data_IF_529676530086
#
_entry.id   IF_529676530086
#
_cell.length_a   1.000
_cell.length_b   1.000
_cell.length_c   1.000
_cell.angle_alpha   90.00
_cell.angle_beta   90.00
_cell.angle_gamma   90.00
#
_symmetry.space_group_name_H-M   'P 1'
#
loop_
_entity.id
_entity.type
_entity.pdbx_description
1 polymer ?
#
# COMPACT_ATOMS: atom_id res chain seq x y z
N UNK A 1 -6.02 11.49 -0.21
CA UNK A 1 -5.28 9.79 -1.08
C UNK A 1 -5.02 9.19 -0.23
N UNK A 2 -6.46 7.68 0.21
CA UNK A 2 -5.63 6.64 0.90
C UNK A 2 -5.34 5.36 -0.02
N UNK A 3 -4.32 4.93 -0.18
CA UNK A 3 -4.29 3.40 -1.15
C UNK A 3 -5.50 2.43 -0.76
N UNK A 4 -5.53 1.97 -1.89
CA UNK A 4 -6.56 0.67 -1.78
C UNK A 4 -6.05 -0.21 -0.89
N UNK A 5 -4.66 -0.37 -0.72
CA UNK A 5 -4.64 -1.09 0.57
C UNK A 5 -4.68 -1.07 1.61
N UNK A 6 -4.76 0.47 2.05
CA UNK A 6 -4.34 0.82 3.44
C UNK A 6 -6.04 1.10 3.83
N UNK A 7 -6.82 1.08 2.58
CA UNK A 7 -8.84 1.28 2.64
C UNK A 7 -8.81 -0.57 2.98
N UNK A 8 -8.41 -1.31 2.60
CA UNK A 8 -8.46 -2.90 2.89
C UNK A 8 -8.32 -3.46 4.06
N UNK A 9 -7.05 -2.54 4.33
CA UNK A 9 -6.24 -3.23 5.85
C UNK A 9 -7.22 -2.14 7.29
N UNK A 10 -7.77 -0.97 6.51
CA UNK A 10 -8.30 -0.24 7.39
C UNK A 10 -10.27 -0.98 7.95
N UNK A 11 -10.37 -1.45 6.71
CA UNK A 11 -11.52 -2.14 6.83
C UNK A 11 -11.89 -3.34 6.92
N UNK A 12 -10.70 -4.24 7.14
CA UNK A 12 -10.79 -5.23 7.60
C UNK A 12 -10.51 -5.17 9.52
N UNK A 13 -9.94 -4.30 10.37
CA UNK A 13 -9.71 -4.08 11.15
C UNK A 13 -10.98 -3.28 11.85
N UNK A 14 -11.71 -2.76 10.74
CA UNK A 14 -12.70 -2.02 11.87
C UNK A 14 -14.09 -3.20 11.90
N UNK A 15 -14.07 -4.27 11.00
CA UNK A 15 -14.43 -5.41 10.72
C UNK A 15 -14.54 -6.39 12.24
N UNK A 16 -13.06 -6.53 12.29
CA UNK A 16 -12.68 -7.85 13.04
C UNK A 16 -12.63 -7.21 14.67
N UNK A 17 -12.40 -5.68 15.02
CA UNK A 17 -12.66 -5.37 16.02
C UNK A 17 -13.27 -4.12 16.20
N UNK A 18 -15.17 -4.84 15.73
CA UNK A 18 -15.94 -3.43 15.57
C UNK A 18 -16.18 -3.26 17.59
N UNK A 19 -16.21 -4.65 18.15
CA UNK A 19 -16.74 -4.60 19.41
C UNK A 19 -15.41 -4.04 20.59
N UNK A 20 -14.47 -3.83 20.06
CA UNK A 20 -13.10 -3.33 20.73
C UNK A 20 -13.42 -1.74 20.70
N UNK A 21 -13.55 -1.03 19.30
CA UNK A 21 -14.00 -0.20 19.02
C UNK A 21 -14.97 0.77 19.98
N UNK A 22 -15.98 -0.14 19.97
CA UNK A 22 -17.20 0.31 20.67
C UNK A 22 -17.14 0.50 22.12
N UNK A 23 -16.64 -0.31 22.90
CA UNK A 23 -15.94 -0.69 24.19
C UNK A 23 -15.28 0.31 24.41
N UNK A 24 -14.38 1.13 23.76
CA UNK A 24 -13.77 1.90 23.83
C UNK A 24 -12.04 1.34 23.88
N UNK A 25 -12.16 0.28 23.69
CA UNK A 25 -10.43 -0.52 23.65
C UNK A 25 -9.47 0.30 22.59
N UNK A 26 -10.41 -0.02 21.67
CA UNK A 26 -9.39 1.20 20.45
C UNK A 26 -9.97 2.31 20.25
N UNK A 27 -9.53 3.62 20.52
CA UNK A 27 -10.21 4.61 21.08
C UNK A 27 -10.37 5.68 19.32
N UNK A 28 -9.54 5.57 18.62
CA UNK A 28 -9.55 6.20 17.21
C UNK A 28 -8.62 5.55 16.28
N UNK A 29 -8.74 5.99 15.41
CA UNK A 29 -7.17 6.31 14.55
C UNK A 29 -7.34 7.30 12.97
N UNK A 30 -5.96 7.41 12.94
CA UNK A 30 -6.39 8.73 11.91
C UNK A 30 -5.20 7.76 10.40
N UNK A 31 -5.59 8.30 9.50
CA UNK A 31 -5.15 8.03 8.23
C UNK A 31 -4.18 8.85 7.70
N UNK A 32 -3.05 8.81 7.31
CA UNK A 32 -2.00 9.51 7.00
C UNK A 32 -1.83 9.63 5.59
N UNK A 33 -2.18 10.44 5.15
CA UNK A 33 -2.03 10.48 3.48
C UNK A 33 -0.99 11.50 3.29
N UNK A 34 -0.72 12.72 4.19
CA UNK A 34 0.26 13.50 3.55
C UNK A 34 1.33 13.89 4.96
N UNK A 35 2.46 13.96 5.56
CA UNK A 35 3.55 13.82 6.43
C UNK A 35 4.66 14.61 5.95
N UNK A 36 5.70 15.40 6.47
CA UNK A 36 6.80 15.62 6.74
C UNK A 36 7.28 15.68 7.31
N UNK A 37 8.41 14.80 7.24
CA UNK A 37 9.23 14.59 8.52
C UNK A 37 9.46 16.06 9.51
N UNK A 38 9.34 15.85 10.56
CA UNK A 38 9.85 16.75 11.37
C UNK A 38 11.13 18.08 11.47
N UNK A 39 12.02 16.42 11.50
CA UNK A 39 13.44 16.95 11.25
C UNK A 39 13.65 17.46 9.71
N UNK A 40 13.30 17.22 8.80
CA UNK A 40 13.73 16.75 7.70
C UNK A 40 12.74 17.61 6.52
N UNK A 41 13.46 18.47 5.33
CA UNK A 41 12.68 18.43 4.68
C UNK A 41 12.07 17.71 3.54
N UNK A 42 12.37 16.22 4.16
CA UNK A 42 11.78 14.94 3.43
C UNK A 42 10.19 14.64 3.47
N UNK A 43 10.20 14.11 2.90
CA UNK A 43 8.49 13.09 3.00
C UNK A 43 8.37 12.06 3.63
N UNK A 44 7.35 11.59 4.75
CA UNK A 44 7.35 10.51 5.40
C UNK A 44 7.18 9.52 4.08
N UNK A 45 7.92 8.40 3.68
CA UNK A 45 7.58 7.30 3.32
C UNK A 45 6.43 6.86 3.70
N UNK A 46 6.81 6.61 5.08
CA UNK A 46 5.78 5.86 6.18
C UNK A 46 4.05 6.63 5.77
N UNK A 47 3.96 8.12 5.44
CA UNK A 47 2.95 8.83 5.64
C UNK A 47 2.39 8.57 4.29
N UNK A 48 2.71 8.58 3.20
CA UNK A 48 2.04 8.51 2.17
C UNK A 48 1.20 7.56 2.05
N UNK A 49 -0.09 8.30 2.06
CA UNK A 49 -1.72 7.46 1.55
C UNK A 49 -1.59 6.24 2.40
N UNK A 50 -0.98 5.62 3.12
CA UNK A 50 -0.34 3.80 2.95
C UNK A 50 -0.03 3.99 4.55
N UNK A 51 0.00 4.84 5.80
CA UNK A 51 -0.15 4.18 6.69
C UNK A 51 -1.42 4.76 7.85
N UNK A 52 -1.22 3.97 8.90
CA UNK A 52 -2.85 4.23 9.46
C UNK A 52 -2.14 3.90 11.13
N UNK A 53 -2.36 5.29 11.97
CA UNK A 53 -2.35 5.14 13.60
C UNK A 53 -3.68 4.82 14.09
N UNK A 54 -3.62 3.76 14.74
CA UNK A 54 -4.96 3.00 15.69
C UNK A 54 -4.85 3.60 17.07
N UNK A 55 -4.95 4.62 17.79
CA UNK A 55 -5.34 4.62 19.17
C UNK A 55 -5.15 3.41 20.24
N UNK A 56 -4.90 2.96 20.88
CA UNK A 56 -5.11 1.64 22.00
C UNK A 56 -5.45 2.66 23.27
N UNK A 57 -6.30 1.72 23.99
CA UNK A 57 -6.57 2.64 25.13
C UNK A 57 -5.60 2.08 26.31
N UNK A 58 -4.75 3.25 26.80
CA UNK A 58 -3.27 3.16 27.62
C UNK A 58 -4.02 3.55 29.13
N UNK A 59 -5.38 2.36 29.62
CA UNK A 59 -4.87 2.56 31.23
C UNK A 59 -3.83 2.57 32.19
N UNK A 60 -3.47 2.95 33.11
CA UNK A 60 -2.20 3.41 34.12
C UNK A 60 -1.90 2.03 34.38
N UNK A 61 -2.46 0.46 34.33
CA UNK A 61 -1.40 -0.97 34.73
C UNK A 61 -1.62 -1.65 33.78
N UNK A 62 -1.45 -1.48 32.84
CA UNK A 62 -1.56 -2.86 31.99
C UNK A 62 -3.21 -3.54 31.74
N UNK A 63 -3.61 -3.49 30.85
CA UNK A 63 -4.36 -4.08 29.77
C UNK A 63 -3.74 -3.74 28.25
N UNK A 64 -2.82 -4.06 27.98
CA UNK A 64 -1.83 -4.09 26.84
C UNK A 64 -3.00 -4.82 25.68
N UNK A 65 -3.79 -5.90 25.90
CA UNK A 65 -4.31 -6.99 25.55
C UNK A 65 -5.20 -6.45 23.98
N UNK A 66 -5.67 -5.21 24.33
CA UNK A 66 -6.15 -4.52 22.42
C UNK A 66 -5.07 -4.52 21.34
N UNK A 67 -4.02 -4.26 21.95
CA UNK A 67 -3.01 -3.54 20.65
C UNK A 67 -2.15 -4.92 20.95
N UNK A 68 -2.04 -5.49 21.65
CA UNK A 68 -1.36 -7.01 21.31
C UNK A 68 -2.42 -7.81 20.62
N UNK A 69 -3.76 -7.87 20.85
CA UNK A 69 -3.96 -8.63 19.58
C UNK A 69 -4.31 -8.56 18.34
N UNK A 70 -4.65 -7.06 18.31
CA UNK A 70 -4.39 -6.61 16.96
C UNK A 70 -3.16 -6.89 16.08
N UNK A 71 -2.12 -6.43 16.97
CA UNK A 71 -0.59 -6.72 16.16
C UNK A 71 -0.38 -8.36 15.67
N UNK A 72 -1.27 -9.06 16.74
CA UNK A 72 -0.82 -10.45 16.43
C UNK A 72 -1.70 -10.72 15.61
N UNK A 73 -3.09 -10.67 15.34
CA UNK A 73 -3.65 -10.94 14.20
C UNK A 73 -3.38 -10.04 13.03
N UNK A 74 -2.89 -9.20 13.12
CA UNK A 74 -2.25 -8.56 12.34
C UNK A 74 -0.97 -9.20 11.50
N UNK A 75 -0.29 -9.26 12.11
CA UNK A 75 0.75 -10.05 11.64
C UNK A 75 0.18 -11.74 11.46
N UNK A 76 -0.31 -12.57 11.55
CA UNK A 76 -1.09 -13.53 11.10
C UNK A 76 -2.13 -13.63 9.35
N UNK A 77 -2.71 -12.17 9.45
CA UNK A 77 -3.25 -12.06 8.28
C UNK A 77 -2.27 -12.04 7.29
N UNK A 78 -1.19 -10.97 7.69
CA UNK A 78 -0.20 -11.05 6.85
C UNK A 78 0.59 -11.82 6.10
N UNK A 79 0.88 -12.88 7.25
CA UNK A 79 1.75 -14.40 6.99
C UNK A 79 0.80 -14.99 5.98
N UNK A 80 -0.72 -15.28 6.38
CA UNK A 80 -1.47 -15.80 5.90
C UNK A 80 -1.87 -15.16 4.49
N UNK A 81 -1.36 -13.60 3.74
CA UNK A 81 -1.20 -12.63 3.00
C UNK A 81 -2.61 -12.86 2.31
N UNK A 82 -3.67 -12.78 3.26
CA UNK A 82 -4.82 -12.11 3.45
C UNK A 82 -5.05 -10.31 3.38
N UNK A 83 -4.45 -9.81 3.79
CA UNK A 83 -4.13 -8.34 4.13
C UNK A 83 -2.70 -7.83 3.94
N UNK A 84 -3.17 -6.96 2.62
CA UNK A 84 -1.18 -6.35 2.34
C UNK A 84 -0.60 -5.32 3.02
N UNK A 85 -0.30 -6.05 4.60
CA UNK A 85 0.20 -5.33 5.68
C UNK A 85 1.90 -5.50 5.19
N UNK A 86 2.69 -4.13 4.78
CA UNK A 86 4.13 -4.41 5.05
C UNK A 86 4.85 -4.47 6.67
N UNK A 87 4.32 -3.45 7.18
CA UNK A 87 5.05 -3.30 7.99
C UNK A 87 3.66 -2.55 9.58
N UNK A 88 4.17 -3.39 10.95
CA UNK A 88 3.47 -2.95 12.09
C UNK A 88 4.36 -2.11 12.91
N UNK A 89 4.24 -1.26 13.94
CA UNK A 89 4.98 -0.60 15.07
C UNK A 89 4.42 -0.35 15.86
N UNK A 90 4.93 -1.11 17.43
CA UNK A 90 4.02 -1.03 18.35
C UNK A 90 4.99 -1.14 19.55
N UNK A 91 4.78 -0.65 21.02
CA UNK A 91 5.91 -0.02 22.13
C UNK A 91 7.30 0.05 21.58
N UNK A 92 7.14 0.50 20.56
CA UNK A 92 8.89 1.31 20.44
C UNK A 92 8.93 2.70 20.86
N UNK A 93 9.89 3.38 21.65
CA UNK A 93 10.16 4.44 21.94
C UNK A 93 9.72 5.45 21.18
N UNK A 94 8.68 6.06 21.22
CA UNK A 94 7.52 7.14 21.23
C UNK A 94 6.54 6.71 20.67
N UNK A 95 6.15 5.28 20.44
CA UNK A 95 4.53 4.77 20.37
C UNK A 95 4.02 3.39 21.18
N UNK A 96 4.02 4.01 22.34
CA UNK A 96 3.67 3.26 23.14
C UNK A 96 2.05 3.18 23.58
N UNK A 97 1.43 4.84 22.77
CA UNK A 97 -0.13 5.08 22.99
C UNK A 97 -0.78 4.51 21.31
N UNK A 98 -0.02 3.93 20.73
CA UNK A 98 -0.86 4.04 19.25
C UNK A 98 -0.02 2.98 18.48
N UNK A 99 -0.82 2.16 17.95
CA UNK A 99 0.27 1.14 16.55
C UNK A 99 0.38 1.97 15.62
N UNK A 100 1.25 1.95 14.55
CA UNK A 100 1.72 2.36 13.34
C UNK A 100 1.74 1.11 12.25
N UNK A 101 0.31 1.20 11.32
CA UNK A 101 0.53 -0.11 10.65
C UNK A 101 0.76 0.93 8.71
N UNK A 102 1.43 -0.06 8.22
CA UNK A 102 1.80 0.50 6.66
C UNK A 102 1.39 -0.49 5.99
N UNK A 103 0.66 -0.19 5.00
CA UNK A 103 -0.22 -1.25 3.82
C UNK A 103 0.97 -1.11 2.92
N UNK A 104 1.09 -2.45 2.01
CA UNK A 104 1.47 -2.33 0.39
C UNK A 104 0.92 -2.07 -0.45
N UNK A 105 1.70 -1.12 -1.82
CA UNK A 105 2.69 -0.98 -1.59
C UNK A 105 3.32 0.41 -0.93
N UNK A 106 4.33 0.20 -0.33
CA UNK A 106 5.47 1.48 -0.18
C UNK A 106 5.23 2.36 -1.11
N UNK A 107 4.76 3.81 -1.37
CA UNK A 107 5.33 5.51 -2.00
C UNK A 107 6.55 5.72 -1.41
N UNK A 108 7.37 5.95 -2.77
CA UNK A 108 8.44 6.57 -2.48
C UNK A 108 8.62 8.30 -3.51
N UNK A 109 9.16 9.31 -2.34
CA UNK A 109 8.85 10.33 -3.42
C UNK A 109 8.27 11.36 -2.32
N UNK A 110 7.61 12.61 -3.41
CA UNK A 110 6.66 13.89 -2.57
C UNK A 110 5.48 13.38 -3.16
N UNK A 111 4.13 13.01 -1.81
CA UNK A 111 2.83 12.86 -2.64
C UNK A 111 2.76 14.06 -3.28
N UNK A 112 1.15 13.74 -3.95
CA UNK A 112 0.65 14.15 -4.92
C UNK A 112 0.17 15.83 -4.08
N UNK A 113 0.02 16.62 -4.44
CA UNK A 113 -0.34 17.97 -4.32
C UNK A 113 -1.90 17.79 -4.43
N UNK A 114 -2.75 18.07 -3.43
CA UNK A 114 -4.24 17.55 -2.79
C UNK A 114 -5.40 17.70 -4.78
N UNK A 115 -5.60 16.51 -4.91
CA UNK A 115 -7.22 16.33 -5.74
C UNK A 115 -7.84 16.13 -4.08
N UNK A 116 -8.91 16.11 -4.36
CA UNK A 116 -10.13 16.15 -2.83
C UNK A 116 -9.91 14.70 -3.09
N UNK A 117 -10.52 14.19 -1.33
CA UNK A 117 -10.12 12.53 -1.51
C UNK A 117 -11.23 12.19 -2.32
N UNK A 118 -11.77 12.28 -3.38
CA UNK A 118 -12.86 12.11 -4.61
C UNK A 118 -11.92 11.81 -6.10
N UNK A 119 -10.98 12.47 -6.44
CA UNK A 119 -10.07 12.77 -7.82
C UNK A 119 -9.07 11.57 -8.00
N UNK A 120 -9.32 10.29 -7.35
CA UNK A 120 -9.17 9.18 -8.45
C UNK A 120 -9.54 8.12 -8.13
N UNK A 121 -10.29 7.93 -9.61
CA UNK A 121 -11.41 7.62 -10.33
C UNK A 121 -11.17 6.12 -9.79
N UNK A 122 -11.42 5.18 -8.95
CA UNK A 122 -10.67 4.02 -8.36
C UNK A 122 -11.26 3.05 -9.40
N UNK A 123 -12.22 3.34 -10.31
CA UNK A 123 -12.86 2.10 -11.41
C UNK A 123 -11.72 2.26 -12.61
N UNK A 124 -10.89 3.85 -12.89
CA UNK A 124 -10.16 3.86 -13.47
C UNK A 124 -8.45 3.42 -13.21
N UNK A 125 -8.19 3.36 -11.66
CA UNK A 125 -7.34 2.54 -11.37
C UNK A 125 -7.30 1.03 -11.03
N UNK A 126 -8.48 0.38 -11.33
CA UNK A 126 -8.58 -0.57 -11.36
C UNK A 126 -8.72 -1.14 -12.84
N UNK A 127 -9.62 -0.47 -13.66
CA UNK A 127 -9.02 -0.89 -14.76
C UNK A 127 -7.37 -0.67 -15.50
N UNK A 128 -6.88 0.52 -15.27
CA UNK A 128 -5.64 0.17 -15.16
C UNK A 128 -4.95 -0.86 -14.58
N UNK A 129 -4.83 -1.41 -13.69
CA UNK A 129 -4.18 -2.26 -12.94
C UNK A 129 -4.33 -3.62 -13.74
N UNK A 130 -5.65 -3.73 -13.84
CA UNK A 130 -6.52 -5.45 -14.79
C UNK A 130 -5.88 -5.31 -15.95
N UNK A 131 -5.60 -4.09 -16.32
CA UNK A 131 -4.85 -3.89 -18.00
C UNK A 131 -3.15 -4.13 -17.89
N UNK A 132 -2.85 -3.71 -16.86
CA UNK A 132 -1.52 -4.51 -16.72
C UNK A 132 -1.27 -6.06 -16.35
N UNK A 133 -1.74 -6.26 -15.55
CA UNK A 133 -1.95 -7.01 -15.26
C UNK A 133 -2.70 -8.59 -16.18
N UNK A 134 -3.16 -7.90 -17.31
CA UNK A 134 -3.88 -8.64 -18.61
C UNK A 134 -2.29 -8.66 -19.41
N UNK A 135 -1.94 -7.65 -19.56
CA UNK A 135 -0.43 -7.18 -20.25
C UNK A 135 0.53 -8.71 -19.78
N UNK A 136 0.33 -8.48 -18.93
CA UNK A 136 1.33 -9.32 -18.36
C UNK A 136 1.18 -10.90 -18.33
N UNK A 137 -0.08 -11.54 -18.25
CA UNK A 137 -0.77 -12.30 -18.88
C UNK A 137 -0.57 -12.99 -20.12
N UNK A 138 -0.99 -11.77 -20.95
CA UNK A 138 -0.71 -11.89 -22.83
C UNK A 138 0.71 -12.21 -23.23
N UNK A 139 1.33 -11.66 -22.14
CA UNK A 139 2.74 -12.02 -22.56
C UNK A 139 3.74 -13.17 -21.87
N UNK A 140 2.79 -14.05 -21.30
CA UNK A 140 2.89 -15.49 -20.59
C UNK A 140 3.72 -15.58 -19.45
N UNK A 141 3.87 -14.06 -18.36
CA UNK A 141 3.92 -14.21 -17.05
C UNK A 141 2.71 -14.51 -16.25
N UNK A 142 3.73 -15.27 -15.07
CA UNK A 142 2.11 -15.95 -14.45
C UNK A 142 1.71 -15.43 -13.60
N UNK A 143 0.68 -14.85 -13.36
CA UNK A 143 0.04 -14.91 -11.74
C UNK A 143 -0.96 -15.68 -11.32
N UNK A 144 -0.23 -16.86 -10.52
CA UNK A 144 -0.45 -17.94 -10.00
C UNK A 144 -1.65 -17.99 -9.19
N UNK A 145 -1.70 -16.97 -8.35
CA UNK A 145 -3.06 -16.59 -7.46
C UNK A 145 -4.04 -16.18 -7.59
N UNK A 146 -3.98 -14.75 -7.80
CA UNK A 146 -5.12 -13.96 -8.27
C UNK A 146 -5.34 -13.95 -9.44
N UNK A 147 -4.78 -13.54 -10.54
CA UNK A 147 -4.80 -13.63 -12.20
C UNK A 147 -4.69 -11.83 -12.04
N UNK A 148 -6.09 -11.76 -13.13
CA UNK A 148 -6.65 -10.34 -13.33
C UNK A 148 -7.05 -9.39 -12.35
N UNK A 149 -6.87 -9.20 -11.11
CA UNK A 149 -7.88 -8.99 -10.23
C UNK A 149 -8.29 -7.34 -9.78
N UNK A 150 -7.44 -6.28 -10.41
CA UNK A 150 -7.16 -5.23 -10.39
C UNK A 150 -6.43 -4.85 -8.97
N UNK A 151 -5.95 -5.41 -8.58
CA UNK A 151 -5.06 -5.06 -7.48
C UNK A 151 -3.81 -5.29 -7.84
N UNK A 152 -3.15 -4.36 -7.36
CA UNK A 152 -1.46 -4.43 -7.15
C UNK A 152 -1.03 -5.22 -6.22
N UNK A 153 -0.63 -6.23 -6.16
CA UNK A 153 -0.06 -7.45 -5.13
C UNK A 153 1.24 -7.80 -5.62
N UNK A 154 1.81 -8.65 -4.40
CA UNK A 154 3.28 -8.77 -5.13
C UNK A 154 3.61 -10.07 -6.47
N UNK A 155 2.33 -10.74 -6.50
CA UNK A 155 2.75 -11.84 -8.00
C UNK A 155 2.98 -10.68 -9.00
N UNK A 156 1.52 -9.40 -9.06
CA UNK A 156 1.57 -8.38 -10.16
C UNK A 156 3.31 -7.57 -10.17
N UNK A 157 3.53 -7.45 -9.05
CA UNK A 157 4.78 -6.68 -8.76
C UNK A 157 5.98 -8.12 -9.38
N UNK A 158 5.77 -9.02 -8.79
CA UNK A 158 7.01 -9.73 -9.12
C UNK A 158 7.04 -10.08 -10.96
N UNK A 159 6.03 -10.58 -11.28
CA UNK A 159 5.81 -10.35 -13.12
C UNK A 159 5.86 -8.66 -13.69
N UNK A 160 5.94 -7.71 -13.05
CA UNK A 160 6.25 -6.81 -13.67
C UNK A 160 7.34 -6.57 -13.77
N UNK A 161 8.02 -6.87 -12.66
CA UNK A 161 9.76 -6.64 -12.43
C UNK A 161 10.37 -8.04 -13.76
N UNK A 162 9.76 -8.64 -13.84
CA UNK A 162 10.18 -10.02 -14.58
C UNK A 162 10.20 -9.35 -15.94
N UNK A 163 9.27 -8.94 -16.19
CA UNK A 163 8.51 -8.11 -17.83
C UNK A 163 9.64 -7.10 -17.57
N UNK A 164 9.93 -6.35 -16.95
CA UNK A 164 11.04 -5.07 -16.99
C UNK A 164 11.86 -5.59 -16.99
N UNK A 165 13.06 -6.93 -16.67
CA UNK A 165 14.12 -7.44 -16.93
C UNK A 165 14.28 -8.29 -18.01
N UNK A 166 13.14 -8.68 -18.60
CA UNK A 166 12.91 -9.45 -20.19
C UNK A 166 13.06 -8.21 -21.36
N UNK A 167 12.07 -7.62 -20.82
CA UNK A 167 12.44 -5.88 -21.88
C UNK A 167 13.78 -5.47 -22.15
N UNK A 168 14.71 -5.79 -20.75
CA UNK A 168 15.89 -5.48 -21.24
C UNK A 168 17.08 -6.31 -21.06
N UNK A 169 16.58 -7.51 -21.45
CA UNK A 169 17.47 -8.69 -21.70
C UNK A 169 17.86 -9.02 -23.52
N UNK A 170 17.12 -8.08 -24.21
CA UNK A 170 17.83 -8.18 -25.43
C UNK A 170 19.14 -8.20 -25.59
N UNK A 171 19.86 -8.77 -25.04
CA UNK A 171 21.28 -9.25 -25.22
C UNK A 171 21.50 -9.28 -26.82
N UNK A 172 21.85 -8.32 -27.45
CA UNK A 172 22.57 -8.01 -28.96
C UNK A 172 23.76 -7.44 -28.63
N UNK A 173 24.98 -8.53 -28.98
CA UNK A 173 26.21 -8.48 -29.40
C UNK A 173 26.54 -7.07 -30.22
N UNK A 174 26.81 -5.87 -29.56
CA UNK A 174 27.70 -5.00 -29.62
C UNK A 174 27.18 -3.69 -28.92
N UNK A 175 27.79 -3.20 -27.97
CA UNK A 175 27.66 -1.74 -26.91
C UNK A 175 27.00 -0.65 -27.08
N UNK A 176 25.93 -0.12 -26.66
CA UNK A 176 25.07 0.79 -26.68
C UNK A 176 24.19 1.40 -26.05
N UNK A 177 24.00 2.22 -25.74
CA UNK A 177 23.07 2.65 -24.54
C UNK A 177 21.94 2.96 -25.00
N UNK A 178 20.75 3.30 -24.78
CA UNK A 178 20.05 4.31 -24.04
C UNK A 178 18.47 4.34 -23.93
N UNK A 179 17.69 4.55 -23.14
CA UNK A 179 16.43 5.09 -22.76
C UNK A 179 15.23 4.67 -22.69
N UNK A 180 14.60 4.53 -21.29
CA UNK A 180 13.59 5.23 -20.61
C UNK A 180 12.34 5.18 -21.93
N UNK A 181 11.31 4.22 -21.20
CA UNK A 181 9.71 4.16 -21.73
C UNK A 181 9.40 5.37 -20.59
N UNK A 182 9.02 6.38 -21.06
CA UNK A 182 8.01 7.16 -20.51
C UNK A 182 7.45 7.72 -21.86
N UNK A 183 6.47 7.69 -22.44
CA UNK A 183 5.48 7.84 -23.23
C UNK A 183 4.06 7.23 -23.76
N UNK A 184 2.82 7.60 -23.10
CA UNK A 184 1.96 6.96 -24.43
C UNK A 184 0.75 7.57 -23.62
N UNK A 185 1.00 9.10 -23.32
CA UNK A 185 -0.39 10.00 -23.51
C UNK A 185 -0.23 11.15 -23.68
N UNK A 186 -0.17 11.50 -25.30
CA UNK A 186 -0.08 12.34 -26.00
C UNK A 186 0.33 12.56 -27.63
N UNK A 187 -0.91 11.84 -28.17
CA UNK A 187 -1.34 11.72 -29.70
C UNK A 187 -2.71 11.02 -29.93
N UNK A 188 -3.60 11.42 -29.53
CA UNK A 188 -4.83 11.74 -30.30
C UNK A 188 -5.99 12.79 -30.16
N UNK A 189 -5.88 13.70 -30.83
CA UNK A 189 -6.74 14.87 -31.79
C UNK A 189 -5.99 15.99 -32.21
N UNK A 190 -5.85 15.45 -34.03
CA UNK A 190 -5.68 16.61 -34.55
C UNK A 190 -6.48 16.02 -35.40
N UNK A 191 -8.19 16.87 -35.75
CA UNK A 191 -8.36 17.37 -36.46
C UNK A 191 -9.46 18.22 -36.47
#
# INVERSE_FOLDING_TARGET
MITPAMRRIREAILDEFADEFADGRLVSGGIYNRRRMRRFWLWSQHAWGNAWDVKVAVSERHRGGAGDRLREWLRRERLAWRLPVERVLWRIISHYDHLHIVGAPRMKGTPPLAGTEEDIDMEALKALVEGIQQSLVDAGYRLPNYGVDGVWGDETAAAFALMATDAGSVMGPRGGHYHTIANQTSRAHKT
#
